data_IF_672311570012
#
_entry.id   IF_672311570012
#
_cell.length_a   1.000
_cell.length_b   1.000
_cell.length_c   1.000
_cell.angle_alpha   90.00
_cell.angle_beta   90.00
_cell.angle_gamma   90.00
#
_symmetry.space_group_name_H-M   'P 1'
#
loop_
_entity.id
_entity.type
_entity.pdbx_description
1 polymer ?
#
# COMPACT_ATOMS: atom_id res chain seq x y z
N UNK A 1 -35.12 15.23 3.86
CA UNK A 1 -33.65 14.24 2.87
C UNK A 1 -32.97 14.12 4.16
N UNK A 2 -32.73 13.05 4.05
CA UNK A 2 -31.98 12.32 5.61
C UNK A 2 -30.76 13.20 5.51
N UNK A 3 -30.32 13.52 7.15
CA UNK A 3 -28.71 14.08 7.39
C UNK A 3 -27.71 13.35 6.82
N UNK A 4 -28.36 11.53 7.04
CA UNK A 4 -27.46 10.72 6.21
C UNK A 4 -26.75 11.07 4.90
N UNK A 5 -28.08 11.01 4.23
CA UNK A 5 -27.99 10.92 2.97
C UNK A 5 -27.70 12.59 2.30
N UNK A 6 -27.75 13.60 3.05
CA UNK A 6 -26.70 14.85 2.45
C UNK A 6 -25.56 14.44 2.83
N UNK A 7 -25.14 14.08 3.92
CA UNK A 7 -23.82 14.11 4.30
C UNK A 7 -23.01 13.23 3.35
N UNK A 8 -23.12 11.81 3.13
CA UNK A 8 -22.72 10.56 2.22
C UNK A 8 -22.82 11.72 0.35
N UNK A 9 -23.69 12.11 0.08
CA UNK A 9 -23.53 13.16 -1.32
C UNK A 9 -22.34 14.53 -0.72
N UNK A 10 -22.26 14.90 -0.13
CA UNK A 10 -21.17 16.17 0.45
C UNK A 10 -20.23 15.35 0.14
N UNK A 11 -19.48 14.27 0.85
CA UNK A 11 -18.40 13.33 0.75
C UNK A 11 -18.15 12.53 -0.64
N UNK A 12 -19.29 12.34 -1.26
CA UNK A 12 -19.13 11.45 -2.43
C UNK A 12 -18.98 12.67 -3.63
N UNK A 13 -19.84 13.92 -3.82
CA UNK A 13 -20.01 14.75 -4.36
C UNK A 13 -21.64 14.83 -5.33
N UNK A 14 -22.27 15.93 -4.66
CA UNK A 14 -23.46 15.90 -5.30
C UNK A 14 -23.30 16.41 -6.77
N UNK A 15 -24.14 15.38 -7.79
CA UNK A 15 -24.28 14.96 -9.10
C UNK A 15 -23.00 14.27 -9.05
N UNK A 16 -23.17 13.00 -9.66
CA UNK A 16 -22.06 11.75 -9.87
C UNK A 16 -21.06 12.07 -10.48
N UNK A 17 -19.87 12.46 -10.05
CA UNK A 17 -18.31 12.97 -9.57
C UNK A 17 -17.84 12.18 -8.39
N UNK A 18 -17.96 10.94 -8.37
CA UNK A 18 -17.44 10.31 -7.19
C UNK A 18 -16.86 10.69 -7.10
N UNK A 19 -16.27 12.25 -6.19
CA UNK A 19 -14.90 12.89 -5.82
C UNK A 19 -13.66 11.86 -5.72
N UNK A 20 -12.67 12.56 -5.86
CA UNK A 20 -11.60 12.00 -5.66
C UNK A 20 -10.83 10.60 -6.57
N UNK A 21 -11.35 10.64 -7.84
CA UNK A 21 -11.56 9.68 -9.15
C UNK A 21 -12.34 8.50 -8.60
N UNK A 22 -12.82 8.36 -7.64
CA UNK A 22 -13.45 7.20 -7.27
C UNK A 22 -14.50 6.21 -8.10
N UNK A 23 -14.78 6.33 -9.68
CA UNK A 23 -15.19 6.07 -10.41
C UNK A 23 -14.01 5.43 -11.07
N UNK A 24 -12.75 5.84 -11.56
CA UNK A 24 -11.94 4.84 -12.06
C UNK A 24 -11.37 3.91 -11.02
N UNK A 25 -11.47 4.30 -9.40
CA UNK A 25 -10.73 3.22 -8.60
C UNK A 25 -11.77 2.30 -8.46
N UNK A 26 -13.04 2.60 -8.65
CA UNK A 26 -14.52 1.30 -8.64
C UNK A 26 -14.59 0.41 -9.88
N UNK A 27 -14.15 0.81 -10.74
CA UNK A 27 -13.75 0.10 -12.44
C UNK A 27 -13.25 -1.50 -11.71
N UNK A 28 -12.47 -1.22 -10.95
CA UNK A 28 -11.59 -2.98 -10.79
C UNK A 28 -12.40 -3.37 -9.36
N UNK A 29 -13.50 -3.09 -9.07
CA UNK A 29 -13.56 -3.75 -7.69
C UNK A 29 -14.20 -5.11 -8.58
N UNK A 30 -13.85 -6.38 -7.11
CA UNK A 30 -14.10 -7.73 -7.24
C UNK A 30 -15.68 -7.88 -6.48
N UNK A 31 -16.19 -7.13 -6.44
CA UNK A 31 -17.53 -7.03 -5.80
C UNK A 31 -18.79 -6.25 -6.63
N UNK A 32 -19.74 -7.09 -6.09
CA UNK A 32 -21.56 -6.07 -6.42
C UNK A 32 -21.24 -4.59 -5.86
N UNK A 33 -21.09 -3.57 -6.79
CA UNK A 33 -21.24 -1.94 -5.87
C UNK A 33 -22.80 -2.00 -5.59
N UNK A 34 -22.74 -1.14 -3.77
CA UNK A 34 -24.11 -1.16 -3.63
C UNK A 34 -24.74 0.38 -4.24
N UNK A 35 -24.57 0.85 -5.63
CA UNK A 35 -25.02 1.72 -6.12
C UNK A 35 -26.48 1.57 -6.92
N UNK A 36 -27.32 2.41 -7.12
CA UNK A 36 -27.30 3.88 -6.83
C UNK A 36 -27.22 4.53 -5.43
N UNK A 37 -27.55 3.57 -4.18
CA UNK A 37 -27.43 4.22 -3.03
C UNK A 37 -26.19 4.79 -2.60
N UNK A 38 -25.93 5.83 -2.64
CA UNK A 38 -24.45 6.85 -2.02
C UNK A 38 -24.31 6.09 -0.76
N UNK A 39 -25.21 6.14 0.36
CA UNK A 39 -25.51 5.51 1.56
C UNK A 39 -24.62 3.99 1.57
N UNK A 40 -25.33 3.19 0.44
CA UNK A 40 -25.22 1.95 1.51
C UNK A 40 -23.80 1.64 0.13
N UNK A 41 -23.29 2.27 -0.72
CA UNK A 41 -22.01 2.28 -1.31
C UNK A 41 -21.03 2.99 -0.63
N UNK A 42 -20.89 4.10 0.16
CA UNK A 42 -20.51 4.77 1.06
C UNK A 42 -20.13 3.79 2.28
N UNK A 43 -20.82 3.06 2.89
CA UNK A 43 -20.65 1.94 4.15
C UNK A 43 -19.68 0.76 3.08
N UNK A 44 -20.28 0.16 2.48
CA UNK A 44 -19.88 -0.73 1.65
C UNK A 44 -17.89 -0.21 1.54
N UNK A 45 -17.64 0.89 1.40
CA UNK A 45 -16.29 1.29 0.92
C UNK A 45 -15.25 1.97 2.06
N UNK A 46 -16.30 2.11 3.24
CA UNK A 46 -16.06 2.32 4.51
C UNK A 46 -15.46 0.77 4.94
N UNK A 47 -16.40 -0.27 4.63
CA UNK A 47 -16.08 -1.77 5.59
C UNK A 47 -14.99 -1.92 4.94
N UNK A 48 -14.86 -1.77 3.62
CA UNK A 48 -13.41 -2.16 2.54
C UNK A 48 -13.62 -3.28 1.85
N UNK A 49 -13.46 -2.98 0.27
CA UNK A 49 -13.67 -4.17 -0.86
C UNK A 49 -12.13 -4.49 -0.97
N UNK A 50 -12.05 -5.46 -2.42
CA UNK A 50 -11.27 -5.82 -3.13
C UNK A 50 -10.79 -5.54 -4.16
N UNK A 51 -9.89 -5.25 -4.85
CA UNK A 51 -9.66 -4.56 -6.24
C UNK A 51 -8.79 -5.50 -6.79
N UNK A 52 -8.55 -5.65 -7.99
CA UNK A 52 -7.77 -6.25 -9.29
C UNK A 52 -7.31 -7.97 -9.09
N UNK A 53 -8.73 -8.45 -8.73
CA UNK A 53 -8.51 -9.79 -8.27
C UNK A 53 -8.36 -10.31 -7.01
N UNK A 54 -8.51 -9.46 -5.93
CA UNK A 54 -8.20 -9.54 -4.70
C UNK A 54 -6.40 -9.05 -4.46
N UNK A 55 -5.71 -8.28 -5.47
CA UNK A 55 -4.64 -8.09 -5.44
C UNK A 55 -4.42 -7.20 -4.84
N UNK A 56 -5.51 -6.17 -4.22
CA UNK A 56 -5.77 -4.80 -3.15
C UNK A 56 -6.54 -4.94 -2.77
N UNK A 57 -6.58 -4.62 -1.24
CA UNK A 57 -7.70 -4.23 -0.07
C UNK A 57 -8.14 -2.13 -0.66
N UNK A 58 -8.85 -1.91 -0.92
CA UNK A 58 -9.02 -0.74 -0.90
C UNK A 58 -10.62 -0.34 0.38
N UNK A 59 -9.89 0.74 1.19
CA UNK A 59 -10.54 1.25 1.88
C UNK A 59 -11.24 2.74 1.51
N UNK A 60 -12.14 3.67 1.79
CA UNK A 60 -12.50 4.84 1.99
C UNK A 60 -12.17 5.30 3.66
N UNK A 61 -10.95 5.97 4.05
CA UNK A 61 -10.70 6.51 5.08
C UNK A 61 -11.95 7.57 5.79
N UNK A 62 -12.64 7.31 6.23
CA UNK A 62 -13.99 8.02 6.72
C UNK A 62 -12.83 9.18 7.69
N UNK A 63 -11.79 9.13 8.76
CA UNK A 63 -11.01 10.26 9.38
C UNK A 63 -10.37 10.96 8.80
N UNK A 64 -10.02 10.40 7.51
CA UNK A 64 -8.77 11.67 7.26
C UNK A 64 -9.44 12.15 5.81
N UNK A 65 -10.63 11.48 5.30
CA UNK A 65 -11.40 11.76 4.44
C UNK A 65 -10.59 11.45 2.76
N UNK A 66 -9.87 10.18 3.26
CA UNK A 66 -8.79 9.87 1.87
C UNK A 66 -9.28 8.40 1.42
N UNK A 67 -8.31 8.38 0.62
CA UNK A 67 -8.45 6.91 -0.13
C UNK A 67 -6.97 6.13 1.01
N UNK A 68 -7.25 4.52 1.49
CA UNK A 68 -6.31 3.63 1.84
C UNK A 68 -6.07 2.49 0.81
N UNK A 69 -4.85 2.21 1.22
CA UNK A 69 -4.97 0.59 0.31
C UNK A 69 -4.15 0.00 1.23
N UNK A 70 -3.99 -1.32 0.74
CA UNK A 70 -3.45 -2.38 1.32
C UNK A 70 -2.96 -3.53 -0.04
N UNK A 71 -1.81 -3.35 -0.68
CA UNK A 71 -1.61 -4.57 -1.59
C UNK A 71 -0.57 -5.55 -1.53
N UNK A 72 -1.33 -6.55 -1.27
CA UNK A 72 -0.74 -7.43 -0.81
C UNK A 72 0.42 -8.22 -1.49
N UNK A 73 1.29 -9.15 -0.61
CA UNK A 73 2.37 -9.70 -1.10
C UNK A 73 2.63 -10.16 -2.23
N UNK A 74 1.33 -11.05 -2.53
CA UNK A 74 1.72 -11.87 -3.91
C UNK A 74 1.35 -10.68 -4.93
N UNK A 75 0.70 -9.43 -5.11
CA UNK A 75 0.95 -8.15 -5.74
C UNK A 75 1.92 -7.04 -6.09
N UNK A 76 3.08 -7.83 -4.84
CA UNK A 76 4.65 -7.17 -5.05
C UNK A 76 5.06 -7.98 -6.17
N UNK A 77 5.83 -7.03 -6.50
CA UNK A 77 6.92 -8.03 -7.60
C UNK A 77 8.43 -8.07 -6.40
N UNK A 78 8.81 -9.05 -6.43
CA UNK A 78 9.68 -9.72 -5.23
C UNK A 78 10.57 -10.68 -5.93
N UNK A 79 12.30 -10.40 -6.01
CA UNK A 79 12.97 -11.01 -6.83
C UNK A 79 12.98 -12.09 -6.66
N UNK A 80 13.18 -13.29 -6.79
CA UNK A 80 12.99 -14.74 -6.45
C UNK A 80 11.96 -14.89 -5.69
N UNK A 81 10.59 -14.50 -5.91
CA UNK A 81 9.80 -14.73 -5.02
C UNK A 81 9.39 -16.14 -5.43
N UNK A 82 9.25 -16.87 -6.85
CA UNK A 82 8.77 -18.20 -7.14
C UNK A 82 10.11 -19.28 -7.00
N UNK A 83 11.03 -19.03 -6.85
CA UNK A 83 12.05 -19.75 -6.13
C UNK A 83 12.21 -20.29 -4.67
N UNK A 84 11.73 -21.39 -4.75
CA UNK A 84 11.58 -22.21 -3.60
C UNK A 84 12.70 -22.39 -2.85
N UNK A 85 13.92 -22.15 -3.11
CA UNK A 85 14.91 -22.08 -2.63
C UNK A 85 15.89 -20.95 -1.75
N UNK A 86 14.95 -19.37 -2.28
CA UNK A 86 15.10 -18.22 -1.46
C UNK A 86 13.68 -17.52 -1.04
N UNK A 87 12.61 -18.38 -1.17
CA UNK A 87 11.27 -17.70 -0.49
C UNK A 87 10.25 -19.10 -0.15
N UNK A 88 9.65 -19.15 0.81
CA UNK A 88 8.24 -19.75 0.85
C UNK A 88 6.75 -18.82 1.18
N UNK A 89 5.89 -19.11 0.56
CA UNK A 89 4.58 -18.71 1.80
C UNK A 89 4.38 -19.42 2.59
N UNK A 90 4.05 -18.22 3.76
CA UNK A 90 3.25 -18.77 4.84
C UNK A 90 1.76 -18.19 4.83
N UNK A 91 1.32 -17.87 5.70
CA UNK A 91 0.17 -17.33 6.50
C UNK A 91 0.03 -16.68 7.94
N UNK A 92 -0.67 -15.17 7.96
CA UNK A 92 -0.56 -14.17 8.73
C UNK A 92 -2.09 -14.60 8.42
N UNK A 93 -2.66 -14.66 9.80
CA UNK A 93 -4.63 -14.69 9.74
C UNK A 93 -4.72 -14.93 8.52
N UNK A 94 -5.41 -14.07 7.98
CA UNK A 94 -6.19 -14.78 6.29
C UNK A 94 -5.74 -14.57 4.76
N UNK A 95 -4.19 -13.59 5.46
CA UNK A 95 -3.71 -13.41 4.36
C UNK A 95 -2.04 -13.77 4.21
N UNK A 96 -1.81 -13.85 2.93
CA UNK A 96 -0.69 -14.90 2.79
C UNK A 96 0.55 -13.89 2.96
N UNK A 97 1.74 -14.47 3.00
CA UNK A 97 3.31 -13.56 3.69
C UNK A 97 3.94 -14.61 3.02
N UNK A 98 5.10 -13.34 2.38
CA UNK A 98 6.49 -13.98 1.59
C UNK A 98 7.28 -14.08 2.94
N UNK A 99 7.88 -15.07 2.84
CA UNK A 99 8.60 -15.31 4.18
C UNK A 99 10.10 -15.86 2.89
N UNK A 100 11.15 -14.91 3.44
CA UNK A 100 12.69 -15.13 3.03
C UNK A 100 13.17 -16.13 3.84
N UNK A 101 13.50 -17.34 2.56
CA UNK A 101 14.76 -17.98 3.52
C UNK A 101 15.85 -17.66 3.24
N UNK A 102 16.57 -16.96 2.32
CA UNK A 102 17.64 -16.40 2.33
C UNK A 102 18.23 -15.90 1.08
N UNK A 103 18.95 -14.79 0.74
CA UNK A 103 19.13 -14.45 -0.35
C UNK A 103 20.46 -12.97 -0.50
N UNK A 104 21.30 -13.25 -1.43
CA UNK A 104 22.49 -12.05 -1.04
C UNK A 104 21.79 -10.36 -1.48
N UNK A 105 21.28 -10.58 -2.47
CA UNK A 105 20.41 -9.35 -2.55
C UNK A 105 18.83 -9.13 -2.83
N UNK A 106 18.38 -8.34 -2.06
CA UNK A 106 16.57 -8.26 -2.00
C UNK A 106 16.31 -6.90 -2.69
N UNK A 107 15.55 -7.40 -3.49
CA UNK A 107 14.49 -6.29 -4.30
C UNK A 107 12.80 -6.47 -4.08
N UNK A 108 12.27 -5.48 -3.44
CA UNK A 108 10.99 -5.76 -3.33
C UNK A 108 10.12 -4.69 -4.02
N UNK A 109 9.22 -4.52 -5.28
CA UNK A 109 8.98 -3.74 -5.73
C UNK A 109 7.38 -4.02 -6.07
N UNK A 110 6.87 -2.28 -5.61
CA UNK A 110 5.35 -2.06 -6.34
C UNK A 110 5.06 -0.89 -6.94
N UNK A 111 3.93 -0.25 -7.30
CA UNK A 111 3.06 0.84 -8.11
C UNK A 111 2.13 1.42 -7.49
N UNK A 112 1.45 1.99 -7.96
CA UNK A 112 0.21 2.37 -7.82
C UNK A 112 -0.12 3.67 -8.58
N UNK A 113 -1.36 4.01 -9.62
CA UNK A 113 -1.58 5.31 -9.87
C UNK A 113 -1.53 6.31 -9.14
N UNK A 114 -1.03 7.52 -9.68
CA UNK A 114 -0.90 8.56 -8.44
C UNK A 114 -2.93 9.19 -8.63
N UNK A 115 -3.42 9.06 -9.92
CA UNK A 115 -5.25 9.27 -9.77
C UNK A 115 -5.59 8.53 -8.50
N UNK A 116 -5.13 7.49 -8.03
CA UNK A 116 -6.36 6.82 -7.09
C UNK A 116 -5.60 7.03 -5.75
N UNK A 117 -4.74 8.28 -5.57
CA UNK A 117 -4.63 8.55 -4.19
C UNK A 117 -5.23 9.79 -4.25
N UNK A 118 -5.66 10.57 -2.89
CA UNK A 118 -6.37 12.25 -2.91
C UNK A 118 -5.49 12.78 -2.88
N UNK A 119 -5.39 14.04 -3.51
CA UNK A 119 -4.90 15.07 -4.55
C UNK A 119 -4.62 15.86 -2.57
N UNK A 120 -3.12 16.61 -3.20
CA UNK A 120 -2.67 17.35 -2.21
C UNK A 120 -2.48 16.96 -0.67
N UNK A 121 -2.36 15.73 -0.65
CA UNK A 121 -2.19 15.05 0.51
C UNK A 121 -0.74 14.05 0.90
N UNK A 122 -0.19 14.23 1.81
CA UNK A 122 1.16 13.70 2.26
C UNK A 122 0.56 12.16 2.27
N UNK A 123 0.73 11.36 1.91
CA UNK A 123 0.71 10.15 1.99
C UNK A 123 2.00 9.07 2.15
N UNK A 124 1.68 8.32 3.39
CA UNK A 124 2.71 6.96 3.52
C UNK A 124 2.48 5.43 2.76
N UNK A 125 3.59 5.63 2.11
CA UNK A 125 3.81 4.30 1.37
C UNK A 125 4.93 3.22 2.54
N UNK A 126 4.24 2.17 2.88
CA UNK A 126 4.59 1.69 4.26
C UNK A 126 4.48 0.08 4.19
N UNK A 127 6.31 -0.35 3.47
CA UNK A 127 6.19 -2.26 3.81
C UNK A 127 5.82 -2.54 5.10
N UNK A 128 4.89 -3.20 5.21
CA UNK A 128 4.61 -3.97 6.29
C UNK A 128 6.01 -5.67 6.42
N UNK A 129 6.12 -5.44 7.75
CA UNK A 129 7.61 -6.75 7.78
C UNK A 129 7.61 -7.41 8.89
N UNK A 130 7.94 -8.32 8.89
CA UNK A 130 8.43 -8.85 10.41
C UNK A 130 9.68 -9.65 10.48
N UNK A 131 10.64 -9.34 11.44
CA UNK A 131 11.72 -10.44 11.31
C UNK A 131 11.28 -11.60 12.53
N UNK A 132 12.02 -12.88 11.74
CA UNK A 132 11.55 -14.33 12.73
C UNK A 132 12.62 -14.40 13.56
N UNK A 133 12.85 -15.20 13.79
CA UNK A 133 13.82 -15.38 15.08
C UNK A 133 14.68 -16.17 14.29
N UNK A 134 15.47 -16.51 13.13
CA UNK A 134 16.20 -16.66 12.80
C UNK A 134 16.63 -15.71 11.30
N UNK A 135 16.08 -14.42 11.66
CA UNK A 135 16.67 -13.27 10.71
C UNK A 135 17.96 -13.06 10.94
N UNK A 136 18.84 -12.68 9.99
CA UNK A 136 20.61 -12.41 10.01
C UNK A 136 20.84 -11.62 8.89
N UNK A 137 21.80 -11.32 8.91
CA UNK A 137 22.40 -10.46 7.23
C UNK A 137 21.90 -9.18 7.18
N UNK A 138 20.73 -8.34 8.31
CA UNK A 138 20.55 -7.45 8.42
C UNK A 138 21.61 -5.89 8.92
N UNK A 139 22.83 -5.83 8.91
CA UNK A 139 23.73 -5.03 9.15
C UNK A 139 23.12 -3.79 8.38
N UNK A 140 23.66 -4.24 7.01
CA UNK A 140 23.20 -3.07 5.68
C UNK A 140 21.94 -2.39 6.04
N UNK A 141 22.09 -1.16 5.53
CA UNK A 141 20.45 -0.46 5.49
C UNK A 141 19.56 -1.20 4.27
N UNK A 142 18.48 -0.76 4.65
CA UNK A 142 17.60 -0.87 3.27
C UNK A 142 17.80 0.18 2.97
N UNK A 143 17.78 0.08 1.48
CA UNK A 143 17.14 1.24 0.61
C UNK A 143 15.92 0.92 0.45
N UNK A 144 15.19 2.78 0.34
CA UNK A 144 13.87 2.76 0.04
C UNK A 144 13.54 3.90 -0.69
N UNK A 145 13.17 3.58 -2.21
CA UNK A 145 13.07 4.94 -3.24
C UNK A 145 12.05 5.03 -3.42
N UNK A 146 11.08 5.78 -3.44
CA UNK A 146 10.35 6.27 -4.57
C UNK A 146 9.93 6.79 -5.62
N UNK A 147 9.92 6.48 -6.52
CA UNK A 147 10.40 7.25 -8.07
C UNK A 147 8.49 8.00 -8.59
N UNK A 148 8.52 9.59 -8.27
CA UNK A 148 7.21 9.86 -8.52
C UNK A 148 7.30 9.88 -10.35
N UNK A 149 5.83 10.60 -10.93
CA UNK A 149 5.68 10.94 -12.24
C UNK A 149 6.45 11.28 -12.67
N UNK A 150 6.55 12.53 -12.38
CA UNK A 150 7.71 13.13 -13.74
C UNK A 150 9.38 12.41 -13.27
N UNK A 151 9.48 11.47 -13.13
CA UNK A 151 10.96 11.08 -12.86
C UNK A 151 11.73 10.84 -11.54
N UNK A 152 11.38 12.24 -10.55
CA UNK A 152 12.12 12.28 -9.85
C UNK A 152 12.10 11.56 -8.31
N UNK A 153 13.05 11.35 -7.92
CA UNK A 153 13.06 10.00 -6.38
C UNK A 153 13.09 11.09 -5.33
N UNK A 154 13.00 9.92 -4.30
CA UNK A 154 12.69 10.14 -2.86
C UNK A 154 13.43 8.96 -2.69
N UNK A 155 14.74 9.21 -2.00
CA UNK A 155 15.80 8.16 -1.32
C UNK A 155 15.92 8.30 0.20
N UNK A 156 15.62 7.08 0.82
CA UNK A 156 15.75 6.92 2.26
C UNK A 156 16.39 5.78 2.19
N UNK A 157 17.20 5.58 4.05
CA UNK A 157 17.59 4.29 4.25
C UNK A 157 17.24 3.78 5.37
N UNK A 158 17.15 3.05 6.11
CA UNK A 158 16.20 2.08 7.32
C UNK A 158 17.15 0.93 7.70
N UNK A 159 17.72 1.04 8.94
CA UNK A 159 18.52 0.09 9.46
C UNK A 159 17.41 -1.18 10.08
N UNK A 160 17.39 -2.12 9.45
CA UNK A 160 16.92 -3.74 10.33
C UNK A 160 17.49 -4.16 11.09
N UNK A 161 18.70 -4.09 11.81
CA UNK A 161 19.69 -4.16 13.09
C UNK A 161 19.01 -3.51 14.15
N UNK A 162 18.47 -4.59 15.08
CA UNK A 162 17.99 -4.27 16.14
C UNK A 162 16.30 -4.09 16.43
N UNK A 163 15.68 -4.40 14.68
CA UNK A 163 14.15 -4.34 14.87
C UNK A 163 13.49 -5.46 15.54
N UNK A 164 12.26 -5.49 16.14
CA UNK A 164 12.18 -6.85 17.25
C UNK A 164 12.10 -7.44 16.45
N UNK A 165 11.60 -9.03 16.93
CA UNK A 165 11.58 -10.14 16.40
C UNK A 165 10.36 -10.66 16.94
N UNK A 166 9.82 -11.20 15.58
CA UNK A 166 7.68 -11.58 15.75
C UNK A 166 7.57 -11.04 15.83
N UNK A 167 7.65 -9.69 15.83
CA UNK A 167 6.48 -8.45 15.40
C UNK A 167 7.00 -7.45 14.60
N UNK A 168 5.06 -7.22 13.88
CA UNK A 168 5.08 -6.26 12.12
C UNK A 168 5.40 -5.21 13.04
N UNK A 169 6.42 -4.53 11.81
CA UNK A 169 6.62 -3.18 11.60
C UNK A 169 6.25 -2.76 10.38
N UNK A 170 6.10 -1.25 10.12
CA UNK A 170 6.31 -0.45 8.78
C UNK A 170 7.77 0.04 8.53
N UNK A 171 8.34 -0.27 7.34
CA UNK A 171 9.26 0.95 6.90
C UNK A 171 8.42 1.80 5.87
N UNK A 172 8.57 2.92 6.48
CA UNK A 172 7.71 3.91 5.73
C UNK A 172 8.75 4.80 4.44
N UNK A 173 8.28 5.56 3.28
CA UNK A 173 8.46 6.49 2.94
C UNK A 173 7.19 7.75 2.38
N UNK A 174 7.42 8.69 2.70
CA UNK A 174 6.14 10.01 2.59
C UNK A 174 6.19 10.10 1.26
N UNK A 175 5.35 10.84 0.89
CA UNK A 175 5.11 11.22 -0.67
C UNK A 175 3.94 12.46 -0.69
N UNK A 176 3.90 13.61 -1.27
CA UNK A 176 3.39 14.25 -1.20
C UNK A 176 2.80 14.32 -2.90
N UNK A 177 1.23 13.79 -2.93
CA UNK A 177 0.58 13.59 -4.19
C UNK A 177 0.44 14.97 -4.57
N UNK A 178 0.47 15.05 -6.30
CA UNK A 178 0.11 16.08 -6.67
C UNK A 178 -1.42 16.33 -6.80
N UNK A 179 -2.18 17.33 -7.89
CA UNK A 179 -3.22 17.05 -8.13
C UNK A 179 -3.69 16.41 -10.29
N UNK A 180 -3.34 15.64 -10.32
CA UNK A 180 -3.09 14.79 -11.37
C UNK A 180 -4.44 14.91 -12.33
N UNK A 181 -5.16 14.44 -11.50
CA UNK A 181 -6.98 14.73 -11.97
C UNK A 181 -7.28 13.33 -12.24
N UNK A 182 -8.31 12.64 -12.63
CA UNK A 182 -8.80 11.56 -12.82
C UNK A 182 -9.07 10.77 -14.19
N UNK A 183 -8.22 11.62 -15.24
CA UNK A 183 -7.47 10.95 -16.64
C UNK A 183 -6.19 10.56 -16.52
N UNK A 184 -5.02 10.91 -15.85
CA UNK A 184 -4.14 10.78 -15.33
C UNK A 184 -3.42 9.30 -15.27
N UNK A 185 -2.06 9.00 -16.19
CA UNK A 185 -1.82 7.56 -15.93
C UNK A 185 -0.51 7.49 -15.30
N UNK A 186 -0.06 8.81 -14.29
CA UNK A 186 0.56 8.83 -14.29
C UNK A 186 0.82 7.70 -12.78
N UNK A 187 2.27 6.74 -12.69
CA UNK A 187 2.25 5.85 -11.97
C UNK A 187 3.44 6.26 -10.91
N UNK A 188 3.25 6.45 -9.49
CA UNK A 188 4.26 6.21 -8.76
C UNK A 188 4.80 4.50 -8.14
N UNK A 189 5.87 4.47 -7.97
CA UNK A 189 6.58 3.17 -8.13
C UNK A 189 7.64 3.32 -6.73
N UNK A 190 7.59 2.45 -5.57
CA UNK A 190 8.18 2.33 -4.94
C UNK A 190 9.16 0.86 -4.77
N UNK A 191 10.07 0.96 -3.91
CA UNK A 191 11.30 -0.21 -4.12
C UNK A 191 11.73 -0.34 -2.45
N UNK A 192 12.05 -1.18 -2.08
CA UNK A 192 12.68 -1.79 -0.76
C UNK A 192 13.70 -2.97 -1.18
N UNK A 193 15.06 -2.26 -1.13
CA UNK A 193 16.62 -3.03 -1.76
C UNK A 193 17.50 -2.66 -1.10
N UNK A 194 18.20 -3.94 -1.26
CA UNK A 194 19.75 -4.20 -0.41
C UNK A 194 20.57 -5.33 -1.25
N UNK A 195 21.28 -4.79 -2.49
CA UNK A 195 21.73 -5.20 -3.28
C UNK A 195 23.47 -5.53 -3.07
N UNK A 196 23.58 -5.79 -1.84
CA UNK A 196 25.27 -5.94 -1.17
C UNK A 196 25.17 -7.62 -1.82
N UNK A 197 26.56 -7.96 -1.75
CA UNK A 197 26.51 -9.72 -1.79
C UNK A 197 26.65 -10.31 -0.10
N UNK A 198 26.30 -9.89 1.12
CA UNK A 198 26.03 -10.58 2.07
C UNK A 198 24.39 -11.07 2.26
N UNK A 199 24.70 -12.50 2.44
CA UNK A 199 23.47 -12.93 2.65
C UNK A 199 22.23 -12.96 3.94
N UNK A 200 21.35 -12.36 3.50
CA UNK A 200 19.89 -11.88 4.48
C UNK A 200 18.92 -13.13 4.57
N UNK A 201 18.40 -13.11 5.60
CA UNK A 201 17.11 -14.20 5.68
C UNK A 201 16.30 -13.53 6.47
N UNK A 202 15.44 -14.68 6.72
CA UNK A 202 14.05 -14.68 8.10
C UNK A 202 13.07 -13.30 8.07
N UNK A 203 13.66 -12.64 6.83
CA UNK A 203 11.93 -11.43 6.67
C UNK A 203 11.31 -12.19 6.16
N UNK A 204 9.81 -11.62 6.65
CA UNK A 204 8.08 -11.81 6.31
C UNK A 204 8.16 -10.66 5.67
N UNK A 205 6.98 -10.50 4.46
CA UNK A 205 6.50 -9.47 3.95
C UNK A 205 5.05 -9.27 3.65
N UNK A 206 4.24 -9.00 4.50
CA UNK A 206 2.90 -8.85 4.27
C UNK A 206 2.29 -8.49 3.15
N UNK A 207 2.90 -7.12 2.71
CA UNK A 207 2.48 -6.45 1.57
C UNK A 207 2.87 -4.58 2.02
N UNK A 208 2.22 -3.80 1.45
CA UNK A 208 2.43 -2.43 1.30
C UNK A 208 1.45 -1.60 1.63
N UNK A 209 0.90 -1.23 2.97
CA UNK A 209 0.12 -0.16 3.24
C UNK A 209 0.22 1.21 2.01
N UNK A 210 -0.92 1.50 1.80
CA UNK A 210 -0.32 3.40 1.27
C UNK A 210 -1.74 4.28 1.95
N UNK A 211 -1.29 5.27 2.53
CA UNK A 211 -2.72 5.55 3.69
C UNK A 211 -2.22 7.16 3.56
N UNK A 212 -2.85 8.05 3.61
CA UNK A 212 -2.63 9.66 4.33
C UNK A 212 -2.18 9.74 5.51
N UNK A 213 -1.31 10.45 5.67
CA UNK A 213 -0.22 10.42 6.83
C UNK A 213 -1.57 11.26 7.82
N UNK A 214 -2.10 10.82 8.78
CA UNK A 214 -3.26 11.88 9.45
C UNK A 214 -1.70 12.77 10.36
N UNK A 215 -2.92 14.02 10.21
CA UNK A 215 -2.23 14.96 11.01
C UNK A 215 -1.89 14.54 12.36
N UNK A 216 -0.72 14.55 12.42
CA UNK A 216 -0.64 14.55 14.15
C UNK A 216 -0.81 15.47 14.95
N UNK A 217 -2.29 15.38 15.64
CA UNK A 217 -2.35 16.48 16.61
C UNK A 217 -1.47 15.98 17.53
N UNK A 218 -0.51 16.35 18.27
CA UNK A 218 -0.18 16.55 19.25
C UNK A 218 -1.15 16.65 20.52
#
# INVERSE_FOLDING_TARGET
MDNKEKEAREKLGGEVKLGHCLDVILKNADVALHYPSFVKLYDQLVAGILLNKGAIKYIFDKKLNSHWYFIFARALSIAWIEDKRYWKWGSCGNSEVAELIEVSWLNIRGKINESMLSPNIVYEVALQVQLNDRASGWDAPLNIELKKPDGSKIVRQECLSGKPRNQWFEIVVEYKVGNPGCGSSGEIEFSFFEHGGHWKRGLLVKGVRIGAKGCGCS
#
